data_IF_181964984418
#
_entry.id   IF_181964984418
#
_cell.length_a   1.000
_cell.length_b   1.000
_cell.length_c   1.000
_cell.angle_alpha   90.00
_cell.angle_beta   90.00
_cell.angle_gamma   90.00
#
_symmetry.space_group_name_H-M   'P 1'
#
loop_
_entity.id
_entity.type
_entity.pdbx_description
1 polymer ?
#
# COMPACT_ATOMS: atom_id res chain seq x y z
N UNK A 1 -5.59 11.68 34.65
CA UNK A 1 -6.90 11.75 34.86
C UNK A 1 -7.68 10.35 33.72
N UNK A 2 -8.15 9.70 34.80
CA UNK A 2 -8.83 8.90 34.06
C UNK A 2 -10.29 8.64 33.40
N UNK A 3 -10.10 7.72 32.43
CA UNK A 3 -11.64 8.06 31.40
C UNK A 3 -12.56 7.31 31.99
N UNK A 4 -13.34 7.91 31.82
CA UNK A 4 -15.08 7.78 32.19
C UNK A 4 -15.43 6.48 31.19
N UNK A 5 -16.54 5.60 32.05
CA UNK A 5 -16.73 4.48 31.34
C UNK A 5 -18.08 4.40 30.83
N UNK A 6 -17.70 4.05 29.34
CA UNK A 6 -18.88 3.87 28.15
C UNK A 6 -19.62 3.61 28.65
N UNK A 7 -21.21 4.10 28.45
CA UNK A 7 -22.69 3.72 28.31
C UNK A 7 -22.49 2.04 27.44
N UNK A 8 -24.06 1.72 28.01
CA UNK A 8 -24.32 0.66 27.46
C UNK A 8 -24.50 0.97 25.77
N UNK A 9 -25.21 2.32 25.25
CA UNK A 9 -25.46 2.58 24.30
C UNK A 9 -24.66 2.93 23.49
N UNK A 10 -23.43 3.84 23.98
CA UNK A 10 -22.12 3.87 23.45
C UNK A 10 -21.04 2.51 22.97
N UNK A 11 -21.35 1.71 23.67
CA UNK A 11 -20.77 0.47 23.40
C UNK A 11 -21.39 0.06 22.05
N UNK A 12 -22.26 -0.41 22.02
CA UNK A 12 -23.50 -0.87 20.85
C UNK A 12 -23.14 0.34 19.44
N UNK A 13 -23.24 1.10 19.66
CA UNK A 13 -23.04 2.38 19.08
C UNK A 13 -21.43 2.06 18.18
N UNK A 14 -20.41 2.03 18.84
CA UNK A 14 -19.17 1.77 18.80
C UNK A 14 -18.65 0.54 17.77
N UNK A 15 -19.36 -0.42 18.60
CA UNK A 15 -19.47 -1.70 17.82
C UNK A 15 -20.31 -2.05 16.90
N UNK A 16 -20.98 -1.15 16.14
CA UNK A 16 -21.41 -1.09 14.77
C UNK A 16 -20.37 0.11 13.85
N UNK A 17 -20.29 0.85 14.53
CA UNK A 17 -19.03 2.43 13.34
C UNK A 17 -17.71 1.77 13.13
N UNK A 18 -17.14 1.00 14.03
CA UNK A 18 -15.60 0.01 14.09
C UNK A 18 -15.77 -0.53 12.66
N UNK A 19 -16.72 -1.60 12.58
CA UNK A 19 -16.47 -2.60 11.68
C UNK A 19 -16.70 -1.85 10.41
N UNK A 20 -17.84 -0.31 10.28
CA UNK A 20 -18.16 -0.21 9.28
C UNK A 20 -16.76 0.79 8.66
N UNK A 21 -16.03 1.45 9.86
CA UNK A 21 -14.99 2.28 9.36
C UNK A 21 -13.67 1.37 8.39
N UNK A 22 -13.71 0.09 9.32
CA UNK A 22 -13.05 -0.88 8.62
C UNK A 22 -13.48 -1.61 6.92
N UNK A 23 -14.79 -1.15 6.42
CA UNK A 23 -15.03 -1.75 5.85
C UNK A 23 -14.90 -0.53 4.16
N UNK A 24 -14.66 0.98 5.20
CA UNK A 24 -14.21 2.09 4.30
C UNK A 24 -13.14 2.24 4.24
N UNK A 25 -12.18 1.98 4.90
CA UNK A 25 -10.83 1.37 4.67
C UNK A 25 -10.92 0.47 2.93
N UNK A 26 -11.19 -0.70 3.72
CA UNK A 26 -10.76 -1.89 2.62
C UNK A 26 -11.41 -1.57 1.16
N UNK A 27 -12.50 0.06 1.28
CA UNK A 27 -13.02 0.14 0.06
C UNK A 27 -12.82 1.18 -0.39
N UNK A 28 -11.41 2.04 0.30
CA UNK A 28 -10.74 3.65 -0.19
C UNK A 28 -12.11 4.23 -0.22
N UNK A 29 -12.84 4.43 0.76
CA UNK A 29 -14.34 5.39 0.75
C UNK A 29 -13.65 6.31 1.72
N UNK A 30 -12.91 7.51 1.10
CA UNK A 30 -12.18 8.45 2.55
C UNK A 30 -13.71 9.44 3.03
N UNK A 31 -14.64 10.02 2.17
CA UNK A 31 -15.82 10.79 2.67
C UNK A 31 -16.40 9.61 3.72
N UNK A 32 -16.75 8.58 3.24
CA UNK A 32 -17.56 7.64 4.68
C UNK A 32 -16.69 7.39 5.49
N UNK A 33 -15.00 7.00 5.56
CA UNK A 33 -14.49 6.82 6.40
C UNK A 33 -14.29 8.11 7.14
N UNK A 34 -14.21 9.20 6.42
CA UNK A 34 -14.32 10.85 7.39
C UNK A 34 -15.60 10.82 8.26
N UNK A 35 -16.96 10.72 7.60
CA UNK A 35 -18.32 10.25 8.10
C UNK A 35 -18.43 9.42 9.40
N UNK A 36 -17.77 8.37 8.90
CA UNK A 36 -17.94 7.52 10.56
C UNK A 36 -16.88 8.02 11.60
N UNK A 37 -15.73 8.59 11.25
CA UNK A 37 -14.45 8.93 12.24
C UNK A 37 -15.04 9.82 12.90
N UNK A 38 -15.93 10.87 12.36
CA UNK A 38 -16.89 11.96 12.88
C UNK A 38 -17.40 11.31 14.05
N UNK A 39 -18.47 10.45 13.84
CA UNK A 39 -19.65 10.05 14.64
C UNK A 39 -19.06 9.02 15.93
N UNK A 40 -17.99 8.32 15.65
CA UNK A 40 -17.07 7.67 16.85
C UNK A 40 -16.28 8.91 17.91
N UNK A 41 -16.03 10.11 17.01
CA UNK A 41 -15.47 11.04 17.32
C UNK A 41 -16.01 11.49 18.52
N UNK A 42 -17.35 11.93 18.36
CA UNK A 42 -18.68 12.28 18.99
C UNK A 42 -18.83 11.59 20.32
N UNK A 43 -18.84 10.17 20.03
CA UNK A 43 -18.41 9.05 21.20
C UNK A 43 -17.26 9.28 22.25
N UNK A 44 -16.09 8.98 21.62
CA UNK A 44 -14.92 8.77 22.09
C UNK A 44 -14.43 10.15 23.20
N UNK A 45 -14.70 11.64 21.92
CA UNK A 45 -13.62 12.33 23.19
C UNK A 45 -14.50 13.27 24.29
N UNK A 46 -15.85 13.01 24.25
CA UNK A 46 -16.30 13.20 25.80
C UNK A 46 -15.83 12.56 27.15
N UNK A 47 -15.61 11.24 26.76
CA UNK A 47 -15.18 9.97 27.47
C UNK A 47 -13.98 10.35 28.10
N UNK A 48 -13.20 10.88 26.99
CA UNK A 48 -11.68 10.83 27.13
C UNK A 48 -11.06 10.00 26.89
N UNK A 49 -11.37 9.06 26.16
CA UNK A 49 -10.84 7.58 25.53
C UNK A 49 -10.15 8.06 24.27
N UNK A 50 -8.80 8.84 24.86
CA UNK A 50 -7.94 9.42 23.22
C UNK A 50 -7.54 8.34 22.56
N UNK A 51 -6.82 7.00 23.05
CA UNK A 51 -6.27 6.37 22.95
C UNK A 51 -6.70 5.42 21.50
N UNK A 52 -8.07 4.86 21.72
CA UNK A 52 -9.04 4.75 20.67
C UNK A 52 -9.54 5.64 19.72
N UNK A 53 -9.38 7.02 19.87
CA UNK A 53 -10.24 7.78 19.21
C UNK A 53 -8.71 8.42 18.33
N UNK A 54 -7.29 7.91 18.95
CA UNK A 54 -6.17 8.22 18.31
C UNK A 54 -6.40 7.17 16.54
N UNK A 55 -6.27 5.94 17.17
CA UNK A 55 -6.29 4.65 16.37
C UNK A 55 -7.50 5.06 15.09
N UNK A 56 -8.56 5.14 15.52
CA UNK A 56 -9.63 5.52 14.66
C UNK A 56 -9.15 6.52 13.76
N UNK A 57 -8.22 7.70 14.13
CA UNK A 57 -7.92 8.87 13.16
C UNK A 57 -6.68 8.19 12.28
N UNK A 58 -5.76 7.57 13.26
CA UNK A 58 -4.77 7.17 11.75
C UNK A 58 -5.60 5.49 10.80
N UNK A 59 -6.68 5.05 11.16
CA UNK A 59 -6.95 4.52 9.67
C UNK A 59 -7.80 5.55 9.36
N UNK A 60 -8.15 6.38 9.39
CA UNK A 60 -9.16 7.90 8.15
C UNK A 60 -8.04 8.57 7.65
N UNK A 61 -6.47 8.77 8.20
CA UNK A 61 -5.59 9.06 7.71
C UNK A 61 -4.35 8.47 6.70
N UNK A 62 -4.52 6.48 7.20
CA UNK A 62 -4.26 6.08 6.13
C UNK A 62 -5.28 6.00 4.97
N UNK A 63 -6.32 5.51 5.19
CA UNK A 63 -7.63 6.16 3.96
C UNK A 63 -7.31 7.31 2.94
N UNK A 64 -6.77 8.68 4.02
CA UNK A 64 -6.88 9.41 2.88
C UNK A 64 -5.39 9.33 2.29
N UNK A 65 -4.75 9.05 3.19
CA UNK A 65 -3.17 7.91 1.74
C UNK A 65 -3.34 7.80 1.10
N UNK A 66 -3.99 6.57 1.18
CA UNK A 66 -4.56 5.48 -0.01
C UNK A 66 -5.20 6.38 -1.05
N UNK A 67 -6.14 7.18 -0.76
CA UNK A 67 -6.90 7.99 -1.84
C UNK A 67 -6.21 9.31 -2.56
N UNK A 68 -5.02 9.28 -2.56
CA UNK A 68 -3.55 10.15 -2.53
C UNK A 68 -4.21 11.56 -1.87
N UNK A 69 -5.31 11.49 -1.13
CA UNK A 69 -5.16 12.58 -0.25
C UNK A 69 -3.97 12.90 0.82
N UNK A 70 -2.87 13.23 0.30
CA UNK A 70 -1.52 13.39 1.26
C UNK A 70 -1.28 14.52 2.04
N UNK A 71 -1.99 15.71 1.34
CA UNK A 71 -1.73 17.06 2.35
C UNK A 71 -2.56 16.24 3.61
N UNK A 72 -3.88 16.39 3.79
CA UNK A 72 -4.54 15.33 4.66
C UNK A 72 -3.91 14.54 5.29
N UNK A 73 -3.31 13.86 5.13
CA UNK A 73 -3.02 12.53 5.48
C UNK A 73 -1.51 13.24 6.65
N UNK A 74 -0.98 13.89 5.96
CA UNK A 74 0.39 14.45 6.77
C UNK A 74 0.07 15.16 7.90
N UNK A 75 -0.90 16.31 7.42
CA UNK A 75 -1.56 17.08 9.01
C UNK A 75 -1.95 16.25 9.88
N UNK A 76 -3.11 14.95 9.56
CA UNK A 76 -3.38 13.93 10.37
C UNK A 76 -2.39 13.55 11.08
N UNK A 77 -1.27 12.26 10.93
CA UNK A 77 -0.63 11.91 11.45
C UNK A 77 0.46 12.91 11.78
N UNK A 78 0.99 14.31 11.71
CA UNK A 78 1.70 14.71 12.83
C UNK A 78 0.46 15.46 14.03
N UNK A 79 -0.83 15.60 13.61
CA UNK A 79 -1.85 15.84 14.69
C UNK A 79 -1.63 14.66 15.76
N UNK A 80 -2.09 13.59 14.70
CA UNK A 80 -1.88 12.09 16.28
C UNK A 80 -0.66 11.76 16.86
N UNK A 81 0.52 11.65 16.27
CA UNK A 81 1.89 12.33 17.18
C UNK A 81 1.88 12.99 18.63
N UNK A 82 1.33 14.66 18.09
CA UNK A 82 1.28 15.38 19.50
C UNK A 82 0.66 14.64 20.28
N UNK A 83 -0.54 14.22 20.05
CA UNK A 83 -1.53 13.72 21.27
C UNK A 83 -1.04 12.38 22.02
N UNK A 84 -0.06 11.64 21.30
CA UNK A 84 -0.25 9.75 21.71
C UNK A 84 1.65 9.60 22.17
N UNK A 85 1.80 9.20 23.75
CA UNK A 85 3.37 8.99 23.98
C UNK A 85 4.07 8.55 22.80
N UNK A 86 5.54 8.58 22.69
CA UNK A 86 6.07 8.06 21.63
C UNK A 86 6.70 6.94 21.36
N UNK A 87 6.45 6.15 23.02
CA UNK A 87 6.61 5.20 23.50
C UNK A 87 5.39 3.86 22.98
N UNK A 88 4.29 4.75 22.81
CA UNK A 88 2.99 3.66 21.99
C UNK A 88 3.55 3.04 20.80
N UNK A 89 2.48 2.20 19.93
CA UNK A 89 2.37 1.55 18.81
C UNK A 89 1.70 2.49 17.94
N UNK A 90 0.78 3.12 18.55
CA UNK A 90 -0.21 3.59 17.72
C UNK A 90 0.98 5.54 17.14
N UNK A 91 2.31 6.16 18.02
CA UNK A 91 3.05 6.56 17.78
C UNK A 91 4.07 5.95 16.20
N UNK A 92 3.81 5.43 16.58
CA UNK A 92 5.24 4.21 15.92
C UNK A 92 4.05 4.29 14.44
N UNK A 93 2.94 4.23 14.11
CA UNK A 93 2.28 3.38 13.06
C UNK A 93 1.58 4.82 12.33
N UNK A 94 1.60 6.29 12.70
CA UNK A 94 1.68 7.69 12.68
C UNK A 94 2.70 8.05 12.01
N UNK A 95 4.26 7.74 12.62
CA UNK A 95 5.31 8.26 12.25
C UNK A 95 5.76 7.36 10.98
N UNK A 96 4.93 6.05 10.96
CA UNK A 96 5.78 5.43 9.66
C UNK A 96 4.85 5.27 8.39
N UNK A 97 3.65 6.02 8.39
CA UNK A 97 2.38 6.57 7.22
C UNK A 97 3.27 7.76 6.99
N UNK A 98 3.15 8.73 8.36
CA UNK A 98 3.93 9.60 8.03
C UNK A 98 5.29 9.95 6.86
N UNK A 99 6.31 9.21 7.05
CA UNK A 99 7.36 8.74 6.32
C UNK A 99 6.70 8.36 4.63
N UNK A 100 6.09 7.44 4.57
CA UNK A 100 5.20 7.05 3.59
C UNK A 100 4.59 8.04 2.67
N UNK A 101 4.02 9.01 3.28
CA UNK A 101 3.20 10.28 2.68
C UNK A 101 4.37 10.99 1.89
N UNK A 102 5.54 10.91 2.98
CA UNK A 102 6.62 12.30 2.39
C UNK A 102 7.29 10.88 1.28
N UNK A 103 7.72 10.28 0.83
CA UNK A 103 8.20 8.99 0.19
C UNK A 103 7.53 9.61 -0.97
N UNK A 104 5.76 9.49 -1.04
CA UNK A 104 4.75 9.53 -2.26
C UNK A 104 5.23 10.63 -2.78
N UNK A 105 5.58 11.63 -2.33
CA UNK A 105 5.73 13.32 -2.50
C UNK A 105 7.14 13.31 -2.78
N UNK A 106 7.99 12.04 -3.21
CA UNK A 106 9.57 11.94 -3.90
C UNK A 106 10.28 12.98 -2.62
N UNK A 107 9.57 13.60 -1.55
CA UNK A 107 10.13 14.32 -0.52
C UNK A 107 11.35 13.80 0.45
N UNK A 108 12.54 13.01 0.12
CA UNK A 108 12.82 12.22 0.59
C UNK A 108 13.80 13.05 2.24
N UNK A 109 14.02 14.05 1.81
CA UNK A 109 14.71 15.04 3.21
C UNK A 109 13.81 15.26 4.26
N UNK A 110 12.11 15.45 4.19
CA UNK A 110 11.65 15.03 5.08
C UNK A 110 11.38 14.11 5.28
N UNK A 111 11.29 13.03 4.40
CA UNK A 111 10.87 11.43 4.85
C UNK A 111 12.02 11.03 5.75
N UNK A 112 13.04 10.98 5.47
CA UNK A 112 14.31 10.71 6.63
C UNK A 112 14.12 10.98 8.21
N UNK A 113 14.06 11.80 8.90
CA UNK A 113 13.55 11.78 9.76
C UNK A 113 12.72 10.88 10.76
N UNK A 114 11.51 10.88 9.89
CA UNK A 114 10.52 9.55 10.16
C UNK A 114 10.90 8.22 9.68
N UNK A 115 11.43 8.01 8.66
CA UNK A 115 12.02 6.83 8.38
C UNK A 115 12.99 6.47 9.53
N UNK A 116 14.05 6.93 9.96
CA UNK A 116 14.61 6.82 10.91
C UNK A 116 14.46 6.62 12.48
N UNK A 117 13.66 7.28 12.73
CA UNK A 117 12.68 7.06 14.22
C UNK A 117 11.54 6.21 14.46
N UNK A 118 10.76 5.63 12.86
CA UNK A 118 10.17 4.74 12.81
C UNK A 118 10.87 3.09 13.10
N UNK A 119 12.05 3.05 12.11
CA UNK A 119 12.69 1.63 12.05
C UNK A 119 13.48 1.34 13.24
N UNK A 120 13.79 2.51 14.69
CA UNK A 120 14.75 2.54 15.79
C UNK A 120 13.35 1.72 16.59
N UNK A 121 12.18 2.00 16.70
CA UNK A 121 11.03 1.08 17.06
C UNK A 121 11.60 0.07 18.43
N UNK A 122 12.26 0.72 19.05
CA UNK A 122 12.82 -0.21 20.31
C UNK A 122 11.65 -0.43 21.51
N UNK A 123 11.25 0.74 21.65
CA UNK A 123 10.38 1.00 22.82
C UNK A 123 8.92 1.11 22.56
N UNK A 124 8.73 0.42 21.34
CA UNK A 124 7.64 0.53 20.44
C UNK A 124 6.96 -0.66 20.59
N UNK A 125 7.76 -2.21 20.00
CA UNK A 125 7.34 -3.32 19.70
C UNK A 125 8.46 -4.47 20.86
N UNK A 126 7.44 -4.98 22.15
CA UNK A 126 8.03 -5.82 23.11
C UNK A 126 8.84 -6.76 22.85
N UNK A 127 7.91 -7.61 21.55
CA UNK A 127 9.02 -8.98 20.93
C UNK A 127 10.34 -8.67 20.47
N UNK A 128 11.51 -8.90 20.43
CA UNK A 128 12.56 -8.46 19.37
C UNK A 128 12.13 -9.22 17.70
N UNK A 129 11.17 -10.33 18.06
CA UNK A 129 10.84 -11.09 16.17
C UNK A 129 10.29 -10.55 15.79
N UNK A 130 9.13 -9.81 16.60
CA UNK A 130 7.60 -8.55 16.12
C UNK A 130 8.63 -7.44 15.78
N UNK A 131 9.85 -7.16 16.41
CA UNK A 131 9.97 -5.72 16.05
C UNK A 131 11.29 -6.40 14.48
N UNK A 132 12.18 -6.84 14.98
CA UNK A 132 12.19 -7.65 13.26
C UNK A 132 11.34 -7.66 12.04
N UNK A 133 10.93 -8.44 12.02
CA UNK A 133 9.39 -8.71 11.26
C UNK A 133 9.03 -7.58 10.99
N UNK A 134 9.05 -6.34 11.74
CA UNK A 134 8.34 -4.67 11.39
C UNK A 134 8.76 -4.22 10.82
N UNK A 135 10.32 -4.15 10.89
CA UNK A 135 11.47 -3.19 10.42
C UNK A 135 11.85 -3.75 9.15
N UNK A 136 12.30 -5.08 8.49
CA UNK A 136 11.89 -5.82 7.54
C UNK A 136 11.16 -5.12 6.76
N UNK A 137 9.57 -5.47 6.81
CA UNK A 137 8.30 -5.01 6.05
C UNK A 137 8.35 -3.54 6.37
N UNK A 138 8.20 -2.75 7.13
CA UNK A 138 8.66 -1.25 6.74
C UNK A 138 9.75 -1.04 6.06
N UNK A 139 10.90 -1.28 5.66
CA UNK A 139 11.76 -0.86 4.94
C UNK A 139 11.47 -1.39 2.72
N UNK A 140 10.86 -2.77 3.03
CA UNK A 140 10.55 -3.16 2.15
C UNK A 140 9.46 -2.70 1.45
N UNK A 141 8.25 -1.81 2.00
CA UNK A 141 6.92 -0.48 2.03
C UNK A 141 7.76 0.29 1.77
N UNK A 142 9.03 1.21 2.31
CA UNK A 142 10.10 2.29 1.96
C UNK A 142 9.94 2.37 0.45
N UNK A 143 10.77 1.09 0.03
CA UNK A 143 11.04 0.81 -0.89
C UNK A 143 10.10 0.49 -2.14
N UNK A 144 9.05 0.00 -1.77
CA UNK A 144 7.85 -0.33 -2.78
C UNK A 144 7.26 1.25 -3.06
N UNK A 145 6.75 2.05 -1.82
CA UNK A 145 6.56 3.36 -1.98
C UNK A 145 7.30 3.94 -2.91
N UNK A 146 8.30 4.43 -2.50
CA UNK A 146 9.71 4.79 -3.10
C UNK A 146 9.57 4.76 -4.49
N UNK A 147 9.42 3.39 -5.40
CA UNK A 147 9.25 2.76 -6.88
C UNK A 147 8.01 3.31 -7.30
N UNK A 148 6.72 3.02 -6.83
CA UNK A 148 5.43 3.66 -7.20
C UNK A 148 5.51 5.25 -7.36
N UNK A 149 5.68 5.78 -6.63
CA UNK A 149 6.13 7.48 -6.45
C UNK A 149 6.89 8.07 -7.83
N UNK A 150 7.96 6.77 -7.86
CA UNK A 150 8.83 7.49 -9.16
C UNK A 150 8.73 6.92 -10.39
N UNK A 151 7.75 5.86 -10.48
CA UNK A 151 6.73 5.30 -11.67
C UNK A 151 5.63 6.45 -12.37
N UNK A 152 5.09 7.24 -11.61
CA UNK A 152 3.55 7.84 -11.00
C UNK A 152 4.39 9.06 -12.28
N UNK A 153 5.39 9.28 -12.19
CA UNK A 153 5.39 10.84 -13.07
C UNK A 153 5.61 10.69 -14.28
N UNK A 154 6.09 9.50 -14.99
CA UNK A 154 6.18 8.31 -16.70
C UNK A 154 4.78 9.05 -17.56
N UNK A 155 4.16 10.08 -17.93
CA UNK A 155 3.41 9.85 -19.38
C UNK A 155 2.11 9.57 -18.47
N UNK A 156 1.28 10.59 -18.79
CA UNK A 156 0.07 10.38 -18.82
C UNK A 156 -0.66 9.96 -20.57
N UNK A 157 0.09 8.14 -21.35
CA UNK A 157 -0.43 8.10 -22.44
C UNK A 157 -1.81 7.62 -21.89
N UNK A 158 -2.84 7.88 -23.35
CA UNK A 158 -4.04 7.10 -22.90
C UNK A 158 -4.16 5.87 -23.61
N UNK A 159 -3.88 5.64 -22.17
CA UNK A 159 -4.40 3.32 -21.68
C UNK A 159 -5.71 3.09 -22.18
N UNK A 160 -5.54 2.77 -23.49
CA UNK A 160 -6.55 1.88 -24.33
C UNK A 160 -6.78 0.92 -23.67
N UNK A 161 -7.72 0.13 -23.45
CA UNK A 161 -7.84 -1.23 -22.77
C UNK A 161 -7.74 -1.88 -24.07
N UNK A 162 -8.45 -2.06 -25.66
CA UNK A 162 -8.18 -3.00 -26.20
C UNK A 162 -6.72 -3.05 -26.37
N UNK A 163 -5.98 -2.02 -26.53
CA UNK A 163 -4.29 -1.93 -27.08
C UNK A 163 -4.04 -2.61 -26.27
N UNK A 164 -4.05 -2.67 -24.75
CA UNK A 164 -3.09 -3.17 -24.09
C UNK A 164 -3.48 -4.70 -23.40
N UNK A 165 -5.02 -4.84 -24.13
CA UNK A 165 -5.51 -6.21 -23.97
C UNK A 165 -4.58 -6.88 -25.37
N UNK A 166 -4.30 -6.71 -26.29
CA UNK A 166 -4.31 -7.33 -27.33
C UNK A 166 -2.56 -7.65 -27.46
N UNK A 167 -2.12 -6.55 -26.64
CA UNK A 167 -0.54 -6.66 -27.20
C UNK A 167 0.04 -7.20 -25.49
N UNK A 168 -0.72 -7.43 -24.51
CA UNK A 168 -0.53 -8.66 -23.38
C UNK A 168 -0.96 -9.87 -23.92
N UNK A 169 -1.67 -10.23 -24.86
CA UNK A 169 -1.95 -11.18 -25.04
C UNK A 169 -1.13 -11.87 -26.00
N UNK A 170 -0.59 -11.18 -26.88
CA UNK A 170 1.26 -11.60 -27.62
C UNK A 170 1.86 -12.01 -26.80
N UNK A 171 1.90 -11.32 -25.46
CA UNK A 171 3.34 -11.92 -24.92
C UNK A 171 2.71 -12.42 -23.77
N UNK A 172 1.73 -12.78 -23.68
CA UNK A 172 1.36 -14.05 -22.69
C UNK A 172 1.79 -15.24 -24.02
N UNK A 173 1.57 -15.61 -25.14
CA UNK A 173 1.83 -16.62 -26.26
C UNK A 173 3.17 -16.64 -26.64
N UNK A 174 3.93 -15.81 -26.13
CA UNK A 174 5.53 -15.19 -26.91
C UNK A 174 6.59 -15.58 -26.23
N UNK A 175 6.49 -15.05 -24.61
CA UNK A 175 7.24 -14.71 -23.60
C UNK A 175 6.91 -15.61 -22.43
N UNK A 176 8.18 -15.57 -21.99
CA UNK A 176 8.14 -16.48 -20.25
C UNK A 176 8.00 -15.22 -19.67
N UNK A 177 6.81 -15.74 -18.53
CA UNK A 177 6.87 -15.07 -17.06
C UNK A 177 8.51 -13.92 -17.18
N UNK A 178 9.48 -14.70 -16.86
CA UNK A 178 10.84 -14.22 -16.61
C UNK A 178 11.41 -13.39 -17.70
N UNK A 179 10.95 -13.38 -18.67
CA UNK A 179 11.28 -12.42 -20.10
C UNK A 179 10.11 -10.70 -19.72
N UNK A 180 9.12 -11.43 -19.31
CA UNK A 180 8.10 -10.39 -19.24
C UNK A 180 8.31 -9.55 -18.13
N UNK A 181 9.23 -9.99 -17.08
CA UNK A 181 10.05 -9.61 -15.77
C UNK A 181 10.96 -8.66 -16.32
N UNK A 182 11.44 -9.14 -17.05
CA UNK A 182 13.03 -8.23 -17.70
C UNK A 182 12.34 -7.16 -18.38
N UNK A 183 11.22 -7.28 -19.23
CA UNK A 183 10.96 -6.01 -20.34
C UNK A 183 9.98 -5.30 -19.19
N UNK A 184 9.69 -5.32 -18.35
CA UNK A 184 9.09 -4.52 -17.25
C UNK A 184 10.53 -3.77 -16.60
N UNK A 185 10.85 -4.47 -16.22
CA UNK A 185 12.54 -3.68 -15.75
C UNK A 185 12.99 -2.90 -16.70
N UNK A 186 12.94 -3.03 -17.65
CA UNK A 186 13.93 -2.35 -18.87
C UNK A 186 12.62 -0.63 -18.87
N UNK A 187 11.49 -0.31 -18.43
CA UNK A 187 11.36 -0.04 -18.74
C UNK A 187 11.34 1.30 -17.40
N UNK A 188 11.98 1.07 -16.58
CA UNK A 188 12.09 1.87 -15.38
C UNK A 188 13.49 2.48 -15.47
N UNK A 189 13.22 4.25 -15.32
CA UNK A 189 14.18 5.25 -15.51
C UNK A 189 15.73 4.96 -14.51
N UNK A 190 16.48 5.24 -14.97
CA UNK A 190 18.01 5.40 -13.95
C UNK A 190 17.07 6.50 -13.32
N UNK A 191 16.28 7.49 -12.99
CA UNK A 191 16.37 8.41 -11.81
C UNK A 191 15.56 7.61 -11.25
N UNK A 192 14.75 6.71 -11.50
CA UNK A 192 13.79 5.77 -10.60
C UNK A 192 14.77 4.52 -9.38
N UNK A 193 15.26 4.47 -9.90
CA UNK A 193 16.44 3.42 -9.85
C UNK A 193 17.53 4.26 -8.85
N UNK A 194 18.14 5.26 -9.18
CA UNK A 194 18.75 6.44 -8.19
C UNK A 194 17.80 6.32 -7.05
N UNK A 195 16.56 7.09 -7.15
CA UNK A 195 15.94 7.35 -5.89
C UNK A 195 15.62 6.67 -4.70
N UNK A 196 15.31 5.35 -5.07
CA UNK A 196 15.44 3.98 -4.56
C UNK A 196 16.54 3.71 -3.77
N UNK A 197 17.29 3.77 -4.71
CA UNK A 197 18.82 3.49 -4.15
C UNK A 197 18.53 4.29 -2.86
N UNK A 198 18.84 5.57 -2.91
CA UNK A 198 18.55 6.35 -1.95
C UNK A 198 17.83 6.05 -0.44
N UNK A 199 16.66 5.59 -0.91
CA UNK A 199 15.52 5.43 0.09
C UNK A 199 15.92 3.83 0.94
N UNK A 200 16.73 2.75 0.42
CA UNK A 200 16.55 1.68 0.46
C UNK A 200 18.21 1.81 1.57
N UNK A 201 19.13 2.65 0.83
CA UNK A 201 20.01 3.31 1.39
C UNK A 201 20.47 3.49 3.28
N UNK A 202 19.69 4.71 3.00
CA UNK A 202 18.87 5.20 4.31
C UNK A 202 18.08 4.21 5.46
N UNK A 203 17.33 3.28 4.39
CA UNK A 203 16.62 2.19 5.82
C UNK A 203 17.79 1.26 6.17
N UNK A 204 19.17 0.42 5.17
CA UNK A 204 19.95 -0.76 5.17
C UNK A 204 20.84 0.21 6.38
N UNK A 205 21.44 1.43 6.60
CA UNK A 205 21.78 2.29 7.58
C UNK A 205 21.40 1.23 9.02
N UNK A 206 20.05 1.37 9.07
CA UNK A 206 19.09 1.27 10.35
C UNK A 206 19.13 -0.14 10.58
N UNK A 207 19.43 -1.07 9.98
CA UNK A 207 18.83 -2.87 10.40
C UNK A 207 20.36 -3.24 10.40
N UNK A 208 19.74 -4.38 11.52
CA UNK A 208 20.56 -5.38 11.85
C UNK A 208 21.33 -6.41 10.63
N UNK A 209 22.25 -7.39 10.87
CA UNK A 209 22.90 -8.17 9.60
C UNK A 209 21.36 -9.20 9.71
N UNK A 210 20.57 -9.60 10.57
CA UNK A 210 19.75 -10.38 10.73
C UNK A 210 18.45 -10.03 10.27
N UNK A 211 18.06 -8.32 10.07
CA UNK A 211 16.98 -7.73 9.29
C UNK A 211 17.38 -7.63 8.35
N UNK A 212 18.68 -7.30 7.49
CA UNK A 212 19.04 -6.94 6.41
C UNK A 212 18.90 -8.39 5.19
N UNK A 213 19.38 -9.48 5.56
CA UNK A 213 18.75 -10.79 5.29
C UNK A 213 17.37 -11.34 5.02
N UNK A 214 16.41 -10.65 5.75
CA UNK A 214 15.35 -10.88 5.70
C UNK A 214 14.05 -10.19 4.58
N UNK A 215 15.17 -8.75 4.39
CA UNK A 215 14.77 -7.80 2.86
C UNK A 215 15.13 -9.20 1.27
N UNK A 216 14.50 -8.59 0.17
CA UNK A 216 15.19 -9.35 -0.83
C UNK A 216 16.03 -8.77 -1.03
N UNK A 217 17.02 -9.99 -1.04
CA UNK A 217 18.43 -8.75 -1.75
C UNK A 217 18.02 -7.31 -2.49
N UNK A 218 18.56 -6.65 -1.96
CA UNK A 218 18.34 -5.42 -2.56
C UNK A 218 19.33 -5.85 -3.89
N UNK A 219 18.68 -6.29 -4.80
CA UNK A 219 19.52 -6.97 -5.72
C UNK A 219 20.18 -5.49 -6.69
N UNK A 220 21.53 -5.61 -6.75
CA UNK A 220 22.19 -5.28 -7.78
C UNK A 220 21.19 -4.51 -8.82
N UNK A 221 20.31 -3.42 -8.98
CA UNK A 221 19.30 -3.33 -9.97
C UNK A 221 19.76 -3.25 -11.89
N UNK A 222 21.19 -3.68 -11.65
CA UNK A 222 21.42 -3.97 -13.05
C UNK A 222 20.56 -5.45 -13.46
N UNK A 223 19.98 -5.86 -12.95
CA UNK A 223 19.99 -7.42 -13.68
C UNK A 223 17.84 -6.72 -13.79
N UNK A 224 18.04 -6.58 -14.83
CA UNK A 224 16.28 -6.04 -15.42
C UNK A 224 15.20 -6.83 -15.03
N UNK A 225 15.13 -8.26 -14.84
CA UNK A 225 14.16 -9.11 -14.15
C UNK A 225 14.24 -9.17 -12.77
N UNK A 226 15.10 -9.15 -11.85
CA UNK A 226 14.87 -8.18 -10.41
C UNK A 226 13.70 -7.18 -9.97
N UNK A 227 14.66 -5.96 -11.08
CA UNK A 227 14.00 -4.70 -11.13
C UNK A 227 11.86 -5.15 -11.64
N UNK A 228 12.03 -5.91 -12.16
CA UNK A 228 10.77 -5.85 -13.17
C UNK A 228 10.26 -6.82 -11.78
N UNK A 229 10.46 -7.98 -10.91
CA UNK A 229 10.02 -8.57 -9.78
C UNK A 229 9.75 -7.80 -8.69
N UNK A 230 10.35 -6.42 -8.31
CA UNK A 230 10.54 -5.57 -7.33
C UNK A 230 9.47 -4.76 -7.94
N UNK A 231 9.41 -3.80 -8.92
CA UNK A 231 8.12 -3.32 -9.79
C UNK A 231 6.46 -4.19 -9.40
N UNK A 232 6.75 -5.27 -10.07
CA UNK A 232 5.35 -6.05 -9.66
C UNK A 232 4.78 -6.39 -8.08
N UNK A 233 5.59 -6.61 -7.41
CA UNK A 233 5.38 -6.71 -6.22
C UNK A 233 5.51 -5.54 -5.33
N UNK A 234 6.11 -4.08 -5.74
CA UNK A 234 5.21 -3.03 -5.13
C UNK A 234 3.68 -2.54 -6.13
N UNK A 235 3.26 -3.34 -7.21
CA UNK A 235 1.95 -3.15 -7.12
C UNK A 235 0.94 -4.44 -6.67
N UNK A 236 1.38 -5.19 -6.50
CA UNK A 236 0.69 -6.42 -5.92
C UNK A 236 -0.27 -5.61 -5.17
N UNK A 237 -0.23 -5.01 -3.93
CA UNK A 237 -1.37 -4.45 -2.71
C UNK A 237 -2.59 -3.52 -4.08
N UNK A 238 -1.81 -2.90 -4.62
CA UNK A 238 -3.06 -1.93 -5.69
C UNK A 238 -3.62 -3.26 -6.18
N UNK A 239 -3.21 -3.98 -7.38
CA UNK A 239 -3.57 -4.68 -8.01
C UNK A 239 -4.52 -5.82 -7.39
N UNK A 240 -3.73 -6.70 -6.54
CA UNK A 240 -5.42 -7.46 -5.67
C UNK A 240 -6.20 -6.85 -5.25
N UNK A 241 -6.13 -5.28 -4.48
CA UNK A 241 -7.48 -4.67 -4.04
C UNK A 241 -8.47 -4.66 -5.55
N UNK A 242 -7.95 -4.51 -6.47
CA UNK A 242 -8.45 -4.35 -7.80
C UNK A 242 -9.08 -5.37 -8.30
N UNK A 243 -8.22 -7.02 -8.43
CA UNK A 243 -8.62 -8.07 -8.49
C UNK A 243 -9.15 -8.76 -7.82
N UNK A 244 -8.71 -8.99 -7.12
CA UNK A 244 -9.18 -10.23 -5.77
C UNK A 244 -10.00 -9.43 -4.86
N UNK A 245 -10.99 -8.57 -4.39
CA UNK A 245 -10.98 -7.98 -3.71
C UNK A 245 -12.64 -8.43 -3.37
N UNK A 246 -13.53 -9.06 -2.99
CA UNK A 246 -14.96 -9.49 -2.83
C UNK A 246 -15.50 -8.72 -3.48
N UNK A 247 -15.44 -7.31 -3.22
CA UNK A 247 -16.53 -5.76 -3.26
C UNK A 247 -15.90 -5.63 -5.01
N UNK A 248 -14.57 -6.30 -5.34
CA UNK A 248 -14.15 -5.89 -6.95
C UNK A 248 -15.59 -6.53 -7.89
N UNK A 249 -15.49 -5.53 -9.12
CA UNK A 249 -16.31 -5.85 -10.25
C UNK A 249 -15.50 -7.66 -10.92
N UNK A 250 -14.48 -7.26 -11.06
CA UNK A 250 -13.81 -8.47 -11.36
C UNK A 250 -13.67 -9.17 -10.75
N UNK A 251 -13.50 -9.65 -9.49
CA UNK A 251 -14.19 -10.74 -8.29
C UNK A 251 -15.68 -11.37 -8.61
N UNK A 252 -16.53 -10.21 -8.79
CA UNK A 252 -17.77 -10.79 -8.51
C UNK A 252 -18.03 -11.21 -10.17
N UNK A 253 -17.68 -10.75 -11.39
CA UNK A 253 -17.78 -11.04 -12.37
C UNK A 253 -17.17 -12.78 -12.92
N UNK A 254 -16.19 -12.94 -12.58
CA UNK A 254 -15.05 -14.22 -12.20
C UNK A 254 -15.43 -15.35 -12.10
N UNK A 255 -16.56 -15.06 -10.82
CA UNK A 255 -17.80 -15.88 -9.47
C UNK A 255 -18.81 -16.02 -10.02
N UNK A 256 -19.45 -15.23 -10.95
CA UNK A 256 -21.14 -15.07 -11.41
C UNK A 256 -20.92 -15.35 -13.15
N UNK A 257 -19.61 -15.12 -13.41
CA UNK A 257 -19.78 -15.63 -15.13
C UNK A 257 -18.61 -16.46 -16.17
N UNK A 258 -17.54 -16.85 -15.04
CA UNK A 258 -16.73 -17.54 -14.99
C UNK A 258 -15.50 -17.05 -16.10
N UNK A 259 -14.40 -17.32 -15.91
CA UNK A 259 -12.83 -16.54 -16.18
C UNK A 259 -13.14 -16.23 -17.43
N UNK A 260 -13.87 -16.81 -18.31
CA UNK A 260 -13.93 -16.44 -20.48
C UNK A 260 -14.58 -15.25 -20.32
N UNK A 261 -15.88 -15.20 -19.40
CA UNK A 261 -16.12 -13.50 -19.39
C UNK A 261 -15.44 -12.49 -19.23
N UNK A 262 -14.23 -12.89 -18.32
CA UNK A 262 -14.04 -11.61 -17.71
C UNK A 262 -12.62 -11.33 -18.42
N UNK A 263 -12.33 -12.33 -19.05
CA UNK A 263 -11.23 -12.11 -20.37
C UNK A 263 -12.17 -11.43 -20.94
N UNK A 264 -12.95 -11.59 -22.10
CA UNK A 264 -13.37 -11.63 -23.51
C UNK A 264 -13.79 -10.06 -23.02
N UNK A 265 -14.40 -9.68 -21.82
CA UNK A 265 -15.22 -8.52 -21.28
C UNK A 265 -13.83 -7.58 -21.19
N UNK A 266 -12.57 -7.54 -21.10
CA UNK A 266 -11.60 -6.92 -20.78
C UNK A 266 -11.40 -6.69 -19.04
N UNK A 267 -11.95 -6.85 -18.41
CA UNK A 267 -12.55 -6.58 -17.14
C UNK A 267 -10.84 -6.47 -16.38
N UNK A 268 -10.09 -7.69 -16.56
CA UNK A 268 -8.89 -7.49 -15.85
C UNK A 268 -7.73 -6.36 -16.38
N UNK A 269 -8.07 -6.16 -17.50
CA UNK A 269 -7.23 -5.18 -18.20
C UNK A 269 -7.60 -3.74 -18.23
N UNK A 270 -8.91 -3.64 -17.34
CA UNK A 270 -9.82 -2.16 -17.25
C UNK A 270 -9.20 -1.94 -16.02
N UNK A 271 -9.56 -3.31 -14.89
CA UNK A 271 -9.32 -3.25 -13.42
C UNK A 271 -7.52 -2.68 -13.30
N UNK A 272 -6.82 -3.14 -14.21
CA UNK A 272 -5.02 -2.93 -14.42
C UNK A 272 -4.92 -1.39 -14.74
N UNK A 273 -5.46 -0.82 -15.56
CA UNK A 273 -5.89 0.45 -16.34
C UNK A 273 -6.13 1.62 -14.72
N UNK A 274 -7.32 0.99 -14.46
CA UNK A 274 -8.07 2.13 -12.98
C UNK A 274 -7.35 2.13 -12.26
N UNK A 275 -6.32 1.20 -11.98
CA UNK A 275 -5.54 0.89 -10.64
C UNK A 275 -4.26 1.67 -11.06
N UNK A 276 -3.90 1.82 -11.93
CA UNK A 276 -2.34 2.14 -12.71
C UNK A 276 -2.96 4.09 -12.39
N UNK A 277 -3.89 4.33 -13.15
CA UNK A 277 -4.30 5.62 -13.45
C UNK A 277 -4.69 6.39 -12.03
N UNK A 278 -4.86 5.48 -10.82
CA UNK A 278 -5.26 5.66 -9.73
C UNK A 278 -4.10 6.18 -9.01
N UNK A 279 -2.67 5.46 -9.34
CA UNK A 279 -1.38 6.09 -8.93
C UNK A 279 -1.13 6.87 -9.78
N UNK A 280 -1.83 7.40 -10.30
CA UNK A 280 -0.93 8.22 -11.78
C UNK A 280 0.07 7.95 -12.64
N UNK A 281 0.05 6.82 -12.74
CA UNK A 281 1.06 5.51 -13.70
C UNK A 281 0.04 5.67 -15.19
N UNK A 282 0.59 6.44 -16.08
CA UNK A 282 -0.09 6.20 -17.37
C UNK A 282 1.07 5.42 -18.42
N UNK A 283 2.10 4.91 -18.23
CA UNK A 283 3.12 3.90 -19.10
C UNK A 283 2.41 2.70 -19.61
N UNK A 284 2.02 2.93 -20.77
CA UNK A 284 1.34 1.92 -21.25
C UNK A 284 1.90 0.55 -21.34
N UNK A 285 3.39 0.62 -21.40
CA UNK A 285 3.67 -0.65 -21.67
C UNK A 285 4.15 -1.46 -20.63
N UNK A 286 4.09 -0.53 -18.83
CA UNK A 286 3.49 -1.20 -17.89
C UNK A 286 2.21 -1.91 -17.93
N UNK A 287 1.24 -0.97 -17.99
CA UNK A 287 0.25 -1.76 -18.32
C UNK A 287 -0.20 -3.11 -19.10
N UNK A 288 0.72 -2.69 -20.03
CA UNK A 288 0.78 -4.38 -21.18
C UNK A 288 1.54 -5.43 -20.42
N UNK A 289 2.73 -5.15 -19.63
CA UNK A 289 3.26 -6.24 -19.04
C UNK A 289 2.67 -6.58 -17.50
N UNK A 290 2.14 -5.78 -17.05
CA UNK A 290 1.36 -6.48 -15.83
C UNK A 290 0.58 -6.91 -16.28
N UNK A 291 -1.09 -6.31 -16.91
CA UNK A 291 -1.65 -7.16 -18.00
C UNK A 291 -1.54 -8.98 -17.63
N UNK A 292 -0.44 -8.71 -18.92
CA UNK A 292 0.56 -10.45 -19.24
C UNK A 292 0.50 -11.17 -18.25
N UNK A 293 1.53 -10.73 -17.09
CA UNK A 293 1.99 -11.11 -16.05
C UNK A 293 0.62 -11.45 -15.31
N UNK A 294 -0.20 -11.01 -14.87
CA UNK A 294 -1.41 -11.64 -14.34
C UNK A 294 -2.26 -12.18 -15.28
N UNK A 295 -2.26 -12.59 -16.64
CA UNK A 295 -3.24 -13.24 -17.22
C UNK A 295 -2.48 -14.38 -17.25
N UNK A 296 -1.06 -14.73 -17.53
CA UNK A 296 0.18 -15.81 -18.08
C UNK A 296 0.19 -16.82 -16.29
N UNK A 297 -0.09 -15.73 -15.20
CA UNK A 297 0.38 -16.90 -14.00
C UNK A 297 -1.34 -17.30 -13.60
N UNK A 298 -1.87 -16.55 -14.11
CA UNK A 298 -3.58 -16.53 -13.80
C UNK A 298 -4.27 -15.88 -12.30
N UNK A 299 -5.38 -15.32 -12.57
CA UNK A 299 -6.07 -15.18 -11.60
C UNK A 299 -6.07 -15.20 -9.98
N UNK A 300 -6.30 -16.17 -9.53
CA UNK A 300 -6.93 -17.15 -8.38
C UNK A 300 -5.37 -17.56 -7.76
N UNK A 301 -3.90 -18.01 -8.87
CA UNK A 301 -2.63 -17.86 -7.82
C UNK A 301 -2.07 -16.49 -7.75
N UNK A 302 -2.62 -15.65 -8.24
CA UNK A 302 -2.33 -14.10 -7.90
C UNK A 302 -3.04 -13.91 -6.85
N UNK A 303 -4.33 -13.78 -6.71
CA UNK A 303 -5.22 -13.98 -5.22
C UNK A 303 -4.46 -13.91 -4.00
N UNK A 304 -4.44 -15.73 -4.28
CA UNK A 304 -3.86 -16.48 -3.33
C UNK A 304 -2.49 -16.20 -2.40
N UNK A 305 -1.27 -16.00 -3.50
CA UNK A 305 0.09 -15.31 -3.18
C UNK A 305 0.26 -14.29 -2.70
N UNK A 306 -0.94 -13.44 -3.40
CA UNK A 306 -0.15 -11.57 -3.06
C UNK A 306 -1.08 -11.11 -1.96
N UNK A 307 -2.03 -11.73 -1.16
CA UNK A 307 -2.83 -10.74 -0.37
C UNK A 307 -1.67 -9.60 0.36
N UNK A 308 -2.30 -8.42 0.51
CA UNK A 308 -1.58 -7.67 0.96
C UNK A 308 -2.37 -7.62 2.81
N UNK A 309 -0.86 -7.26 3.63
CA UNK A 309 -1.01 -6.72 4.99
C UNK A 309 -0.78 -5.89 5.50
N UNK A 310 -2.28 -4.75 6.02
CA UNK A 310 -1.53 -3.65 5.95
C UNK A 310 -1.03 -3.60 7.12
N UNK A 311 -0.17 -2.27 7.76
CA UNK A 311 0.33 -1.94 8.45
C UNK A 311 -0.11 -2.04 9.90
N UNK A 312 -1.56 -1.54 10.13
CA UNK A 312 -2.29 -1.45 11.25
C UNK A 312 -3.25 -3.06 11.51
N UNK A 313 -2.71 -4.03 10.26
CA UNK A 313 -2.80 -5.28 10.36
C UNK A 313 -1.84 -6.21 11.13
N UNK A 314 -0.49 -5.99 11.48
CA UNK A 314 0.91 -5.86 12.15
C UNK A 314 0.53 -5.99 13.23
N UNK A 315 -0.54 -5.32 13.65
CA UNK A 315 -0.81 -5.16 15.66
C UNK A 315 -1.17 -6.32 16.29
N UNK A 316 -2.02 -7.41 15.43
CA UNK A 316 -2.80 -8.56 15.75
C UNK A 316 -1.35 -9.47 16.19
#
# INVERSE_FOLDING_TARGET
>A
MSSEKLTKEQKEKLKSLEPQLQRAEETRNYEEAKRITFKIQQLLRPTRHETRLMQTKNRLFETAMECGELSIAIKGFLGVRRKVAETTRLYLEATSLLAICFLRKRDLKSARPYMVEALKCEKNIKSEAKRTQFKASLAKRFNDEALLSSLAIEGLENLNPERVQKDAGKLVCENTEDEILALLGSEVSSSTIEFVEEVNRESQKLLTFKEKRMLPAYVEIKEKRKLGKSVLSAFERILWKSLCDKESEVYKMWFTNGMQAVLDKKYITTAIIAALSGLSIGVYAIAVYATALIIKMGIEAFCDVHEPKNLMDLRK
#
